data_IF_903620593341
#
_entry.id   IF_903620593341
#
_cell.length_a   1.000
_cell.length_b   1.000
_cell.length_c   1.000
_cell.angle_alpha   90.00
_cell.angle_beta   90.00
_cell.angle_gamma   90.00
#
_symmetry.space_group_name_H-M   'P 1'
#
loop_
_entity.id
_entity.type
_entity.pdbx_description
1 polymer ?
#
# COMPACT_ATOMS: atom_id res chain seq x y z
N UNK A 1 -26.65 -31.32 -1.52
CA UNK A 1 -25.42 -30.22 -2.12
C UNK A 1 -23.78 -30.85 -1.14
N UNK A 2 -23.19 -31.86 -2.05
CA UNK A 2 -22.19 -32.75 -1.38
C UNK A 2 -21.26 -32.26 -1.01
N UNK A 3 -20.79 -33.13 0.33
CA UNK A 3 -19.62 -32.61 1.47
C UNK A 3 -17.90 -32.28 0.56
N UNK A 4 -17.99 -32.39 -0.61
CA UNK A 4 -17.07 -31.83 -0.99
C UNK A 4 -17.01 -30.53 -1.37
N UNK A 5 -18.10 -30.05 -1.55
CA UNK A 5 -18.37 -28.81 -1.44
C UNK A 5 -18.26 -27.39 -0.33
N UNK A 6 -18.35 -28.28 0.68
CA UNK A 6 -18.53 -27.47 2.18
C UNK A 6 -16.66 -27.58 2.06
N UNK A 7 -16.02 -28.87 2.37
CA UNK A 7 -14.88 -29.11 2.53
C UNK A 7 -14.01 -28.02 1.46
N UNK A 8 -14.52 -27.41 0.27
CA UNK A 8 -13.84 -27.00 -0.87
C UNK A 8 -14.18 -25.29 0.22
N UNK A 9 -14.87 -24.97 0.38
CA UNK A 9 -15.43 -23.78 0.82
C UNK A 9 -14.35 -23.70 2.26
N UNK A 10 -14.08 -24.26 3.16
CA UNK A 10 -13.67 -24.35 4.05
C UNK A 10 -12.45 -24.00 4.06
N UNK A 11 -11.71 -24.24 2.82
CA UNK A 11 -10.17 -24.58 2.82
C UNK A 11 -10.02 -23.39 1.87
N UNK A 12 -10.67 -22.86 1.25
CA UNK A 12 -10.87 -21.70 0.69
C UNK A 12 -10.76 -20.40 1.55
N UNK A 13 -11.96 -20.35 2.39
CA UNK A 13 -11.16 -19.40 3.49
C UNK A 13 -10.29 -19.58 4.41
N UNK A 14 -9.78 -20.84 4.79
CA UNK A 14 -8.58 -20.72 5.49
C UNK A 14 -7.78 -19.94 4.66
N UNK A 15 -7.34 -20.54 3.48
CA UNK A 15 -6.35 -20.12 2.74
C UNK A 15 -6.35 -18.64 2.16
N UNK A 16 -7.56 -17.68 2.04
CA UNK A 16 -8.10 -16.34 1.73
C UNK A 16 -7.32 -16.05 3.00
N UNK A 17 -7.50 -16.42 4.42
CA UNK A 17 -7.20 -15.62 5.56
C UNK A 17 -5.81 -15.61 5.90
N UNK A 18 -4.88 -16.81 5.41
CA UNK A 18 -3.45 -16.94 5.18
C UNK A 18 -2.97 -15.88 4.25
N UNK A 19 -3.75 -15.88 3.09
CA UNK A 19 -3.19 -15.14 1.77
C UNK A 19 -3.15 -13.28 2.36
N UNK A 20 -4.36 -12.80 2.88
CA UNK A 20 -4.51 -11.58 3.01
C UNK A 20 -3.90 -11.08 4.59
N UNK A 21 -3.44 -12.44 5.54
CA UNK A 21 -2.31 -12.05 6.58
C UNK A 21 -0.62 -12.09 5.49
N UNK A 22 -0.34 -12.79 4.67
CA UNK A 22 1.13 -12.42 4.11
C UNK A 22 1.18 -12.05 2.89
N UNK A 23 0.39 -11.80 2.21
CA UNK A 23 0.47 -10.78 0.49
C UNK A 23 1.35 -9.82 1.01
N UNK A 24 1.31 -8.96 1.40
CA UNK A 24 1.98 -7.43 1.46
C UNK A 24 3.18 -8.12 2.26
N UNK A 25 3.54 -8.82 3.41
CA UNK A 25 4.66 -9.18 3.99
C UNK A 25 5.18 -9.79 2.48
N UNK A 26 5.21 -10.94 1.85
CA UNK A 26 5.92 -12.07 0.78
C UNK A 26 6.25 -10.43 -0.07
N UNK A 27 5.01 -10.07 -0.57
CA UNK A 27 5.45 -8.73 -1.72
C UNK A 27 6.79 -8.08 -1.05
N UNK A 28 6.49 -7.06 -0.03
CA UNK A 28 7.75 -6.54 0.53
C UNK A 28 8.76 -7.04 0.27
N UNK A 29 9.25 -8.44 1.12
CA UNK A 29 10.38 -8.75 0.80
C UNK A 29 10.72 -9.53 -0.56
N UNK A 30 9.87 -10.02 -1.45
CA UNK A 30 10.45 -10.17 -2.72
C UNK A 30 10.80 -9.07 -3.09
N UNK A 31 9.96 -8.06 -3.56
CA UNK A 31 10.59 -6.64 -3.96
C UNK A 31 12.14 -6.09 -3.24
N UNK A 32 12.05 -6.44 -2.26
CA UNK A 32 13.25 -5.89 -1.31
C UNK A 32 14.23 -6.82 -1.82
N UNK A 33 14.09 -8.26 -2.17
CA UNK A 33 15.34 -9.11 -2.15
C UNK A 33 15.70 -9.08 -3.71
N UNK A 34 14.87 -8.99 -4.24
CA UNK A 34 14.70 -8.05 -5.99
C UNK A 34 16.02 -6.57 -6.41
N UNK A 35 15.71 -5.47 -5.47
CA UNK A 35 16.03 -4.82 -5.23
C UNK A 35 17.54 -4.62 -4.78
N UNK A 36 18.05 -5.24 -3.93
CA UNK A 36 19.53 -5.52 -3.15
C UNK A 36 20.19 -6.80 -4.38
N UNK A 37 19.16 -7.64 -5.04
CA UNK A 37 20.02 -8.20 -5.75
C UNK A 37 20.49 -7.51 -7.06
N UNK A 38 19.98 -7.37 -8.08
CA UNK A 38 20.26 -6.54 -9.11
C UNK A 38 20.94 -5.43 -8.41
N UNK A 39 20.83 -4.18 -7.48
CA UNK A 39 21.62 -3.27 -6.78
C UNK A 39 23.15 -4.01 -7.22
N UNK A 40 23.49 -5.24 -6.09
CA UNK A 40 24.58 -5.39 -5.81
C UNK A 40 25.24 -6.06 -7.31
N UNK A 41 24.56 -6.77 -8.22
CA UNK A 41 25.20 -6.81 -9.46
C UNK A 41 25.61 -6.13 -10.28
N UNK A 42 24.94 -4.95 -10.22
CA UNK A 42 24.87 -3.50 -10.72
C UNK A 42 26.69 -2.77 -10.18
N UNK A 43 27.38 -3.17 -9.14
CA UNK A 43 28.61 -3.27 -8.83
C UNK A 43 29.45 -4.05 -9.63
N UNK A 44 29.70 -5.27 -10.53
CA UNK A 44 29.96 -5.85 -11.38
C UNK A 44 29.92 -5.40 -12.73
N UNK A 45 30.83 -4.66 -13.58
CA UNK A 45 30.61 -4.42 -15.15
C UNK A 45 30.50 -5.81 -15.90
N UNK A 46 29.30 -5.38 -16.71
CA UNK A 46 29.51 -6.84 -17.78
C UNK A 46 28.60 -8.01 -17.21
N UNK A 47 28.46 -8.24 -16.52
CA UNK A 47 27.35 -9.27 -15.47
C UNK A 47 25.90 -8.94 -16.09
N UNK A 48 25.47 -7.71 -15.92
CA UNK A 48 23.72 -7.17 -16.50
C UNK A 48 23.65 -7.25 -17.70
N UNK A 49 22.87 -8.31 -18.53
CA UNK A 49 22.13 -7.96 -19.79
C UNK A 49 21.87 -6.42 -20.09
N UNK A 50 21.33 -6.15 -19.18
CA UNK A 50 20.73 -4.32 -19.08
C UNK A 50 21.78 -3.45 -18.66
N UNK A 51 22.92 -3.74 -18.66
CA UNK A 51 23.29 -2.64 -18.92
C UNK A 51 23.68 -1.64 -19.46
N UNK A 52 23.76 -2.42 -21.08
CA UNK A 52 23.88 -1.30 -22.41
C UNK A 52 22.80 -0.85 -22.54
N UNK A 53 21.58 -0.74 -21.91
CA UNK A 53 20.28 0.27 -21.62
C UNK A 53 19.98 0.90 -20.90
N UNK A 54 20.70 0.15 -19.47
CA UNK A 54 21.22 1.42 -18.58
C UNK A 54 21.80 2.74 -18.89
N UNK A 55 23.22 2.59 -19.22
CA UNK A 55 23.83 3.64 -19.94
C UNK A 55 23.59 4.57 -20.84
N UNK A 56 22.38 4.21 -21.63
CA UNK A 56 22.32 4.85 -22.67
C UNK A 56 21.19 5.77 -22.34
N UNK A 57 20.16 5.13 -21.24
CA UNK A 57 19.38 6.11 -20.45
C UNK A 57 19.73 6.78 -19.49
N UNK A 58 20.58 6.85 -19.07
CA UNK A 58 21.69 7.52 -17.88
C UNK A 58 22.06 8.65 -18.94
N UNK A 59 23.04 8.62 -20.31
CA UNK A 59 23.27 9.43 -20.83
C UNK A 59 22.39 10.55 -21.46
N UNK A 60 21.05 9.78 -22.14
CA UNK A 60 19.53 10.42 -22.36
C UNK A 60 19.11 11.83 -21.21
N UNK A 61 19.05 10.63 -20.22
CA UNK A 61 18.47 11.66 -18.78
C UNK A 61 19.51 12.49 -18.02
N UNK A 62 21.07 12.45 -18.25
CA UNK A 62 21.55 13.48 -17.84
C UNK A 62 22.30 14.26 -19.21
N UNK A 63 22.09 14.09 -20.15
CA UNK A 63 22.80 15.24 -21.28
C UNK A 63 23.82 14.72 -21.53
N UNK A 64 24.40 13.96 -20.96
CA UNK A 64 25.80 13.10 -20.84
C UNK A 64 26.53 13.98 -20.31
N UNK A 65 25.97 14.78 -19.17
CA UNK A 65 27.01 15.53 -18.13
C UNK A 65 27.43 14.64 -17.06
N UNK A 66 26.82 13.80 -16.76
CA UNK A 66 27.19 12.13 -15.53
C UNK A 66 27.57 11.18 -16.35
N UNK A 67 29.19 11.15 -16.33
CA UNK A 67 29.74 9.65 -16.65
C UNK A 67 28.93 8.91 -15.87
N UNK A 68 28.49 7.89 -16.67
CA UNK A 68 27.76 6.63 -16.57
C UNK A 68 28.49 5.69 -15.33
N UNK A 69 29.63 5.12 -15.56
CA UNK A 69 30.12 4.82 -14.75
C UNK A 69 29.58 5.25 -12.69
N UNK A 70 29.88 6.42 -12.53
CA UNK A 70 29.45 7.12 -11.91
C UNK A 70 27.67 6.82 -11.44
N UNK A 71 27.37 7.23 -12.45
CA UNK A 71 25.76 6.93 -12.14
C UNK A 71 25.29 5.44 -12.06
N UNK A 72 25.64 4.47 -12.61
CA UNK A 72 25.35 3.04 -11.78
C UNK A 72 25.69 2.79 -10.89
N UNK A 73 27.45 3.26 -10.40
CA UNK A 73 27.46 2.90 -8.87
C UNK A 73 26.42 3.69 -7.97
N UNK A 74 26.00 5.20 -7.86
CA UNK A 74 25.19 5.36 -7.29
C UNK A 74 23.49 4.96 -7.26
N UNK A 75 22.85 4.47 -8.70
CA UNK A 75 22.19 3.51 -9.29
C UNK A 75 21.84 2.23 -8.02
N UNK A 76 23.18 1.51 -7.72
CA UNK A 76 23.75 0.24 -7.38
C UNK A 76 23.46 0.57 -5.87
N UNK A 77 24.23 1.57 -5.64
CA UNK A 77 23.79 1.91 -3.94
C UNK A 77 22.21 2.35 -3.40
N UNK A 78 21.38 3.41 -4.53
CA UNK A 78 20.40 3.14 -4.21
C UNK A 78 19.19 2.21 -3.86
N UNK A 79 19.21 1.29 -5.07
CA UNK A 79 18.86 0.03 -5.07
C UNK A 79 18.98 -1.14 -3.84
N UNK A 80 20.42 -1.20 -3.69
CA UNK A 80 20.89 -1.80 -2.21
C UNK A 80 20.07 -0.91 -1.50
N UNK A 81 19.96 0.35 -1.31
CA UNK A 81 19.74 1.05 -0.17
C UNK A 81 17.69 0.59 0.19
N UNK A 82 17.46 0.75 -1.18
CA UNK A 82 15.70 0.49 -1.06
C UNK A 82 15.71 -1.07 -0.62
N UNK A 83 16.68 -1.83 -1.41
CA UNK A 83 16.25 -3.39 -0.82
C UNK A 83 16.29 -3.80 0.80
N UNK A 84 17.47 -3.47 1.31
CA UNK A 84 17.96 -3.52 3.16
C UNK A 84 16.45 -2.78 3.82
N UNK A 85 16.16 -1.78 3.26
CA UNK A 85 15.31 -0.94 3.92
C UNK A 85 13.99 -1.82 4.31
N UNK A 86 13.25 -2.67 2.48
CA UNK A 86 12.30 -3.49 2.62
C UNK A 86 12.13 -4.47 3.04
N UNK A 87 13.66 -5.25 2.92
CA UNK A 87 13.65 -6.34 3.99
C UNK A 87 13.61 -5.90 5.21
N UNK A 88 14.41 -5.48 5.76
CA UNK A 88 14.30 -4.74 7.07
C UNK A 88 13.42 -4.18 7.88
N UNK A 89 12.29 -3.83 6.87
CA UNK A 89 10.98 -3.35 7.30
C UNK A 89 11.76 -1.72 8.24
N UNK A 90 12.29 -1.30 8.22
CA UNK A 90 12.73 -0.08 8.82
C UNK A 90 12.99 1.05 7.82
N UNK A 91 12.43 2.19 8.35
CA UNK A 91 12.56 3.43 7.35
C UNK A 91 11.75 3.67 5.61
N UNK A 92 10.54 3.17 6.08
CA UNK A 92 9.86 2.91 4.69
C UNK A 92 9.43 3.63 4.24
N UNK A 93 9.05 4.71 4.84
CA UNK A 93 8.68 6.25 4.48
C UNK A 93 9.73 6.73 3.37
N UNK A 94 10.98 6.34 3.54
CA UNK A 94 12.01 6.70 2.87
C UNK A 94 12.14 5.74 1.66
N UNK A 95 12.20 4.38 1.89
CA UNK A 95 12.32 3.71 1.27
C UNK A 95 10.97 3.76 -0.15
N UNK A 96 9.55 3.90 0.00
CA UNK A 96 8.22 4.28 -1.02
C UNK A 96 8.98 5.76 -1.58
N UNK A 97 9.07 6.92 -0.84
CA UNK A 97 10.17 7.83 -1.88
C UNK A 97 11.23 7.79 -2.87
N UNK A 98 12.04 6.79 -2.36
CA UNK A 98 12.80 6.23 -3.14
C UNK A 98 12.65 5.50 -4.30
N UNK A 99 11.77 4.41 -4.21
CA UNK A 99 11.55 3.88 -4.99
C UNK A 99 10.50 4.44 -6.00
N UNK A 100 9.14 5.50 -5.46
CA UNK A 100 9.31 6.72 -6.49
C UNK A 100 9.94 7.03 -7.58
N UNK A 101 10.69 7.42 -7.48
CA UNK A 101 11.97 8.47 -8.03
C UNK A 101 12.81 7.49 -8.71
N UNK A 102 12.89 6.54 -8.17
CA UNK A 102 13.87 4.85 -9.37
C UNK A 102 12.52 4.48 -10.25
N UNK A 103 11.42 4.49 -10.03
CA UNK A 103 10.49 4.14 -11.06
C UNK A 103 10.14 5.17 -12.57
N UNK A 104 10.61 6.41 -11.89
CA UNK A 104 10.81 6.81 -13.11
C UNK A 104 12.22 6.84 -13.87
N UNK A 105 13.17 6.41 -13.40
CA UNK A 105 14.66 6.54 -13.94
C UNK A 105 14.59 4.52 -14.69
N UNK A 106 13.33 3.83 -14.22
CA UNK A 106 13.89 2.37 -14.22
C UNK A 106 12.67 2.08 -15.89
N UNK A 107 11.66 3.36 -15.75
CA UNK A 107 10.24 3.35 -16.92
C UNK A 107 10.82 4.41 -17.83
N UNK A 108 11.70 5.32 -17.96
CA UNK A 108 12.05 6.19 -19.04
C UNK A 108 12.36 5.52 -19.63
N UNK A 109 13.09 4.20 -20.11
CA UNK A 109 13.38 3.59 -21.66
C UNK A 109 12.70 3.25 -22.43
N UNK A 110 11.29 3.72 -21.64
CA UNK A 110 10.17 3.33 -22.59
C UNK A 110 9.73 4.24 -23.55
N UNK A 111 9.85 5.40 -22.94
CA UNK A 111 9.71 6.68 -23.60
C UNK A 111 10.45 7.24 -24.19
N UNK A 112 11.69 7.54 -23.41
CA UNK A 112 13.00 8.00 -24.78
C UNK A 112 13.71 6.52 -25.25
N UNK A 113 13.92 5.47 -25.34
CA UNK A 113 14.30 4.52 -26.17
C UNK A 113 13.55 3.16 -27.04
N UNK A 114 11.87 4.01 -26.92
CA UNK A 114 11.01 2.98 -27.80
C UNK A 114 11.27 2.30 -28.88
N UNK A 115 12.18 2.70 -29.87
CA UNK A 115 12.71 2.15 -31.08
C UNK A 115 13.70 1.79 -30.43
N UNK A 116 14.36 1.30 -29.96
CA UNK A 116 15.26 0.24 -29.45
C UNK A 116 14.46 -0.76 -28.64
N UNK A 117 13.60 -0.51 -28.00
CA UNK A 117 12.78 -1.26 -27.03
C UNK A 117 11.77 -2.27 -27.89
N UNK A 118 11.59 -1.90 -28.70
CA UNK A 118 10.33 -2.67 -29.75
C UNK A 118 10.72 -2.55 -31.44
N UNK A 119 11.55 -2.90 -31.58
CA UNK A 119 12.73 -3.18 -32.81
C UNK A 119 12.35 -4.26 -33.70
N UNK A 120 11.49 -5.13 -32.62
CA UNK A 120 11.51 -6.80 -33.12
C UNK A 120 10.41 -6.85 -33.97
N UNK A 121 10.28 -7.86 -34.68
CA UNK A 121 9.33 -8.36 -35.53
C UNK A 121 7.65 -7.87 -36.01
N UNK A 122 7.05 -6.71 -36.13
CA UNK A 122 6.15 -6.18 -36.25
C UNK A 122 5.93 -5.68 -35.42
N UNK A 123 7.37 -4.78 -34.36
CA UNK A 123 7.01 -4.33 -33.19
C UNK A 123 7.01 -4.58 -32.26
N UNK A 124 6.78 -6.06 -32.12
CA UNK A 124 7.14 -6.39 -30.80
C UNK A 124 8.62 -6.19 -29.90
N UNK A 125 8.25 -6.36 -28.65
CA UNK A 125 9.45 -5.96 -27.67
C UNK A 125 10.34 -7.18 -27.60
N UNK A 126 12.05 -6.34 -28.00
CA UNK A 126 12.73 -7.20 -27.75
C UNK A 126 13.21 -7.82 -26.08
N UNK A 127 14.35 -8.55 -25.90
CA UNK A 127 14.15 -8.98 -24.34
C UNK A 127 14.52 -7.94 -23.79
N UNK A 128 15.58 -7.03 -24.34
CA UNK A 128 15.35 -5.61 -22.86
C UNK A 128 13.88 -4.78 -22.89
N UNK A 129 13.05 -4.54 -23.99
CA UNK A 129 11.61 -4.04 -23.66
C UNK A 129 10.83 -5.22 -22.65
N UNK A 130 11.03 -6.31 -23.11
CA UNK A 130 10.54 -7.06 -22.03
C UNK A 130 10.38 -7.13 -20.55
N UNK A 131 12.23 -6.64 -20.63
CA UNK A 131 12.93 -6.72 -19.06
C UNK A 131 12.12 -5.18 -18.43
N UNK A 132 11.88 -4.11 -19.50
CA UNK A 132 11.47 -2.72 -18.97
C UNK A 132 9.88 -3.22 -18.58
N UNK A 133 9.25 -3.76 -19.57
CA UNK A 133 7.79 -3.87 -19.67
C UNK A 133 7.06 -4.68 -17.83
N UNK A 134 8.06 -5.80 -17.77
CA UNK A 134 7.92 -6.77 -16.50
C UNK A 134 8.28 -5.60 -15.25
N UNK A 135 8.45 -4.64 -15.40
CA UNK A 135 8.98 -3.70 -14.25
C UNK A 135 7.35 -2.62 -14.03
N UNK A 136 6.80 -2.54 -14.76
CA UNK A 136 5.25 -1.93 -14.46
C UNK A 136 5.12 -2.71 -13.05
N UNK A 137 4.91 -3.95 -13.00
CA UNK A 137 4.09 -4.83 -12.34
C UNK A 137 5.14 -4.59 -10.83
N UNK A 138 6.60 -3.94 -10.97
CA UNK A 138 6.96 -3.48 -9.59
C UNK A 138 6.58 -1.95 -9.42
N UNK A 139 5.83 -1.00 -10.04
CA UNK A 139 5.19 -0.02 -9.91
C UNK A 139 3.96 -0.37 -8.64
N UNK A 140 3.43 -1.08 -9.18
CA UNK A 140 1.85 -1.75 -8.70
C UNK A 140 2.11 -2.17 -7.58
N UNK A 141 3.31 -3.33 -7.45
CA UNK A 141 3.63 -3.96 -5.81
C UNK A 141 4.25 -2.69 -5.42
N UNK A 142 5.11 -1.60 -5.25
CA UNK A 142 5.28 -0.40 -4.58
C UNK A 142 4.01 0.50 -4.44
N UNK A 143 2.78 0.33 -5.14
CA UNK A 143 1.54 0.78 -4.85
C UNK A 143 1.28 0.14 -3.58
N UNK A 144 1.15 -1.11 -3.71
CA UNK A 144 0.32 -2.15 -2.49
C UNK A 144 1.30 -1.83 -1.00
N UNK A 145 2.58 -1.97 -0.97
CA UNK A 145 3.88 -1.45 0.02
C UNK A 145 3.39 -0.13 0.21
N UNK A 146 3.03 0.72 -0.62
CA UNK A 146 3.02 2.05 0.20
C UNK A 146 1.53 2.48 0.74
N UNK A 147 0.69 1.64 0.15
CA UNK A 147 -1.13 2.05 0.91
C UNK A 147 -0.61 1.14 2.36
N UNK A 148 -0.33 -0.25 1.93
CA UNK A 148 0.15 -1.07 3.73
C UNK A 148 0.72 -0.32 4.16
N UNK A 149 2.22 0.56 4.38
CA UNK A 149 3.06 1.04 4.82
C UNK A 149 2.40 2.13 5.94
N UNK A 150 1.89 3.24 4.81
CA UNK A 150 2.01 4.65 5.08
C UNK A 150 0.72 5.25 6.09
N UNK A 151 -0.59 4.03 5.81
CA UNK A 151 -1.66 3.80 6.86
C UNK A 151 -2.38 2.82 8.06
N UNK A 152 -1.22 2.11 7.95
CA UNK A 152 -1.52 0.74 8.63
C UNK A 152 -2.36 0.01 7.34
N UNK A 153 -2.85 0.31 6.20
CA UNK A 153 -3.84 0.08 5.87
C UNK A 153 -3.93 -1.77 5.32
N UNK A 154 -4.89 -2.31 6.18
CA UNK A 154 -5.22 -3.70 5.64
C UNK A 154 -5.88 -3.72 4.86
N UNK A 155 -6.14 -4.77 3.54
CA UNK A 155 -6.79 -5.42 2.85
C UNK A 155 -7.93 -5.81 3.18
N UNK A 156 -8.93 -4.75 3.47
CA UNK A 156 -10.57 -5.16 4.02
C UNK A 156 -11.31 -5.79 3.43
N UNK A 157 -11.71 -7.00 2.80
CA UNK A 157 -13.22 -7.26 2.49
C UNK A 157 -14.39 -6.42 2.42
N UNK A 158 -15.05 -5.60 1.68
CA UNK A 158 -16.44 -5.42 1.84
C UNK A 158 -16.86 -7.05 1.51
N UNK A 159 -17.77 -6.99 2.44
CA UNK A 159 -18.89 -7.93 2.52
C UNK A 159 -19.85 -7.83 1.32
N UNK A 160 -19.86 -8.52 0.16
CA UNK A 160 -20.82 -8.60 -0.60
C UNK A 160 -22.05 -8.51 0.37
N UNK A 161 -22.90 -7.63 0.48
CA UNK A 161 -24.08 -7.33 0.92
C UNK A 161 -24.26 -7.53 2.52
N UNK A 162 -23.55 -7.29 3.71
CA UNK A 162 -24.79 -6.67 4.83
C UNK A 162 -26.22 -6.27 4.19
N UNK A 163 -27.31 -6.86 3.62
CA UNK A 163 -28.92 -6.05 3.65
C UNK A 163 -28.39 -5.39 4.80
N UNK A 164 -29.43 -3.82 4.67
CA UNK A 164 -29.31 -3.16 5.87
C UNK A 164 -30.36 -4.10 7.13
N UNK A 165 -29.13 -4.97 8.18
CA UNK A 165 -29.94 -5.49 9.11
C UNK A 165 -30.32 -4.67 10.36
N UNK A 166 -31.72 -5.23 10.35
CA UNK A 166 -32.45 -4.08 11.38
C UNK A 166 -31.21 -4.58 12.58
N UNK A 167 -31.46 -3.52 13.32
CA UNK A 167 -30.19 -3.64 14.40
C UNK A 167 -30.45 -4.70 15.20
N UNK A 168 -29.48 -5.05 15.43
CA UNK A 168 -29.38 -6.42 16.06
C UNK A 168 -29.99 -6.08 17.63
N UNK A 169 -30.76 -7.44 17.56
CA UNK A 169 -31.86 -7.19 18.73
C UNK A 169 -31.63 -7.09 20.08
N UNK A 170 -31.80 -5.65 20.28
CA UNK A 170 -31.17 -4.63 21.86
C UNK A 170 -30.81 -5.87 23.18
N UNK A 171 -29.48 -5.83 23.00
CA UNK A 171 -29.05 -6.89 24.09
C UNK A 171 -29.73 -6.09 25.52
N UNK A 172 -30.77 -6.25 26.06
CA UNK A 172 -30.83 -5.96 27.84
C UNK A 172 -29.76 -5.57 28.53
N UNK A 173 -29.99 -4.48 29.85
CA UNK A 173 -28.99 -3.08 29.23
C UNK A 173 -28.22 -3.38 30.88
N UNK A 174 -27.82 -4.64 31.13
CA UNK A 174 -26.61 -4.63 32.33
C UNK A 174 -25.67 -4.61 31.96
N UNK A 175 -24.53 -4.92 31.06
CA UNK A 175 -23.13 -4.84 30.98
C UNK A 175 -22.65 -3.79 29.72
N UNK A 176 -23.65 -3.54 29.57
CA UNK A 176 -23.08 -2.51 28.19
C UNK A 176 -22.26 -1.01 28.60
N UNK A 177 -21.05 -1.03 27.85
CA UNK A 177 -19.86 -0.14 28.29
C UNK A 177 -20.80 1.41 28.26
N UNK A 178 -20.20 2.42 28.62
CA UNK A 178 -20.99 3.50 28.67
C UNK A 178 -20.51 4.37 27.63
N UNK A 179 -20.90 5.46 26.87
CA UNK A 179 -20.49 5.94 25.58
C UNK A 179 -19.27 6.66 25.82
N UNK A 180 -18.82 6.96 27.16
CA UNK A 180 -17.28 7.22 26.67
C UNK A 180 -16.20 6.26 26.61
N UNK A 181 -16.54 4.82 27.54
CA UNK A 181 -15.96 3.92 27.57
C UNK A 181 -15.98 3.06 25.74
N UNK A 182 -16.82 3.76 25.33
CA UNK A 182 -16.94 2.78 24.02
C UNK A 182 -16.38 3.73 22.94
N UNK A 183 -16.19 5.41 23.04
CA UNK A 183 -15.50 5.97 22.37
C UNK A 183 -14.09 6.12 22.76
N UNK A 184 -13.32 5.61 23.88
CA UNK A 184 -12.20 5.27 24.04
C UNK A 184 -11.75 4.04 23.59
N UNK A 185 -12.24 3.09 23.27
CA UNK A 185 -12.20 1.35 23.05
C UNK A 185 -12.18 1.87 20.93
N UNK A 186 -13.07 3.10 20.52
CA UNK A 186 -12.87 2.93 19.29
C UNK A 186 -11.51 4.34 19.16
N UNK A 187 -11.57 5.02 19.36
CA UNK A 187 -10.35 5.77 19.63
C UNK A 187 -9.11 5.26 19.92
N UNK A 188 -9.25 3.95 20.61
CA UNK A 188 -7.34 3.09 20.75
C UNK A 188 -7.28 2.56 19.46
N UNK A 189 -7.91 1.97 18.78
CA UNK A 189 -7.90 1.31 17.31
C UNK A 189 -7.54 2.36 16.16
N UNK A 190 -8.40 3.75 16.56
CA UNK A 190 -7.82 4.57 15.41
C UNK A 190 -6.62 5.43 15.61
N UNK A 191 -6.25 5.52 16.83
CA UNK A 191 -4.51 6.25 16.95
C UNK A 191 -3.57 4.98 16.61
N UNK A 192 -3.49 3.96 15.67
CA UNK A 192 -2.61 3.21 14.89
C UNK A 192 -1.66 2.53 15.96
N UNK A 193 -2.26 2.70 16.92
CA UNK A 193 -0.71 1.51 17.91
C UNK A 193 -1.19 0.48 18.31
N UNK A 194 -2.74 -0.16 18.07
CA UNK A 194 -2.36 -1.47 18.18
C UNK A 194 -3.85 -1.61 16.75
N UNK A 195 -4.42 -2.89 16.51
CA UNK A 195 -4.93 -3.13 15.53
C UNK A 195 -6.39 -3.93 15.76
N UNK A 196 -7.59 -3.48 15.12
CA UNK A 196 -8.87 -3.12 14.99
C UNK A 196 -9.52 -4.90 15.70
N UNK A 197 -8.48 -5.84 15.35
CA UNK A 197 -9.20 -6.72 15.79
C UNK A 197 -8.36 -7.36 17.00
N UNK A 198 -6.99 -7.14 17.96
CA UNK A 198 -6.66 -7.18 18.86
C UNK A 198 -7.35 -6.07 19.86
N UNK A 199 -8.16 -4.93 19.62
CA UNK A 199 -9.06 -4.46 20.24
C UNK A 199 -10.46 -5.26 20.31
N UNK A 200 -10.91 -5.85 19.36
CA UNK A 200 -12.12 -6.40 19.72
C UNK A 200 -11.90 -7.91 20.58
N UNK A 201 -10.71 -8.40 20.40
CA UNK A 201 -10.04 -9.85 21.30
C UNK A 201 -9.99 -9.89 22.55
N UNK A 202 -9.42 -7.93 23.14
CA UNK A 202 -9.34 -7.85 24.33
C UNK A 202 -10.57 -7.43 24.77
N UNK A 203 -11.01 -6.33 24.07
CA UNK A 203 -12.63 -5.96 24.87
C UNK A 203 -14.02 -6.81 24.47
N UNK A 204 -13.13 -8.38 24.17
CA UNK A 204 -14.40 -9.27 23.38
C UNK A 204 -15.67 -8.75 23.03
N UNK A 205 -15.71 -7.76 22.00
CA UNK A 205 -16.47 -7.78 21.05
C UNK A 205 -16.21 -7.95 19.87
N UNK A 206 -17.74 -8.24 19.52
CA UNK A 206 -17.62 -8.43 17.76
C UNK A 206 -17.56 -7.70 16.99
N UNK A 207 -16.74 -7.32 15.57
CA UNK A 207 -16.19 -6.84 15.12
C UNK A 207 -17.46 -5.59 14.63
N UNK A 208 -18.48 -6.70 13.97
CA UNK A 208 -19.48 -5.80 13.67
C UNK A 208 -20.07 -4.64 14.65
N UNK A 209 -19.88 -5.00 16.15
CA UNK A 209 -20.48 -4.04 17.39
C UNK A 209 -18.98 -3.19 17.20
N UNK A 210 -18.30 -2.95 16.98
CA UNK A 210 -17.12 -1.66 17.15
C UNK A 210 -17.02 -1.27 15.81
N UNK A 211 -17.48 -1.51 14.31
CA UNK A 211 -17.99 -0.87 13.42
C UNK A 211 -19.04 0.35 13.97
N UNK A 212 -20.06 -0.59 14.45
CA UNK A 212 -21.82 0.47 14.59
C UNK A 212 -20.84 1.68 15.74
N UNK A 213 -20.47 1.35 16.79
CA UNK A 213 -19.39 1.90 17.57
C UNK A 213 -19.13 3.32 16.79
N UNK A 214 -17.88 3.07 15.97
CA UNK A 214 -16.92 3.72 14.94
C UNK A 214 -18.12 4.84 13.94
N UNK A 215 -19.05 4.03 13.36
CA UNK A 215 -19.88 4.89 12.53
C UNK A 215 -20.84 5.85 13.64
N UNK A 216 -21.17 5.54 14.52
CA UNK A 216 -22.09 6.07 15.16
C UNK A 216 -21.21 7.41 15.81
N UNK A 217 -19.38 7.14 16.39
CA UNK A 217 -18.57 8.36 16.42
C UNK A 217 -18.54 9.54 15.21
N UNK A 218 -18.33 8.59 14.44
CA UNK A 218 -18.57 9.58 12.88
C UNK A 218 -19.29 10.56 12.96
N UNK A 219 -20.28 9.93 13.08
CA UNK A 219 -21.61 10.83 12.16
C UNK A 219 -21.37 11.85 13.81
N UNK A 220 -21.64 11.75 14.75
CA UNK A 220 -21.81 12.31 15.70
C UNK A 220 -20.73 13.51 16.39
N UNK A 221 -19.51 12.95 15.65
CA UNK A 221 -18.49 13.96 15.60
C UNK A 221 -19.06 15.40 13.97
N UNK A 222 -18.91 14.81 13.18
CA UNK A 222 -20.03 15.40 12.15
C UNK A 222 -20.57 16.59 11.99
N UNK A 223 -21.39 16.15 13.19
CA UNK A 223 -22.73 17.00 13.29
C UNK A 223 -22.36 18.10 14.52
N UNK A 224 -21.83 17.50 15.51
CA UNK A 224 -21.07 18.51 16.02
C UNK A 224 -19.78 19.24 15.40
N UNK A 225 -19.36 19.44 14.64
CA UNK A 225 -18.42 20.16 13.32
C UNK A 225 -19.60 20.78 12.75
N UNK A 226 -20.13 20.52 12.05
CA UNK A 226 -21.57 21.70 11.04
C UNK A 226 -22.44 22.59 12.15
N UNK A 227 -22.78 22.17 13.83
CA UNK A 227 -23.36 22.89 14.58
C UNK A 227 -22.18 23.83 14.76
N UNK A 228 -20.95 23.92 14.90
CA UNK A 228 -20.10 25.09 15.49
C UNK A 228 -19.69 25.51 13.75
N UNK A 229 -19.63 25.34 12.51
CA UNK A 229 -19.49 26.08 11.90
C UNK A 229 -20.76 26.76 11.35
N UNK A 230 -21.61 26.39 11.77
CA UNK A 230 -23.22 27.07 11.46
C UNK A 230 -23.34 28.25 12.21
N UNK A 231 -23.05 28.27 13.83
CA UNK A 231 -23.12 29.42 15.03
C UNK A 231 -21.79 30.48 14.80
N UNK A 232 -20.89 29.53 13.81
CA UNK A 232 -19.98 31.07 13.41
C UNK A 232 -20.77 31.43 12.41
N UNK A 233 -20.85 31.34 11.19
CA UNK A 233 -22.01 31.71 10.30
C UNK A 233 -22.77 32.53 10.82
N UNK A 234 -23.58 32.54 11.39
CA UNK A 234 -24.88 33.65 12.22
C UNK A 234 -24.35 34.34 12.96
N UNK A 235 -23.14 34.38 13.69
CA UNK A 235 -22.36 35.31 14.22
C UNK A 235 -22.25 37.14 13.73
N UNK A 236 -22.13 36.62 11.82
CA UNK A 236 -21.32 37.60 10.96
C UNK A 236 -22.85 38.69 10.61
N UNK A 237 -23.93 38.28 10.69
CA UNK A 237 -25.05 38.56 9.97
C UNK A 237 -25.75 39.13 10.79
N UNK A 238 -25.33 40.36 11.41
CA UNK A 238 -26.67 41.38 12.62
C UNK A 238 -26.62 42.29 11.19
N UNK A 239 -27.15 43.05 10.56
CA UNK A 239 -27.09 44.01 9.79
C UNK A 239 -27.52 44.77 10.28
N UNK A 240 -26.09 46.00 10.61
CA UNK A 240 -26.46 47.59 11.04
C UNK A 240 -27.25 48.70 10.36
N UNK A 241 -28.01 48.95 11.31
CA UNK A 241 -29.28 49.62 10.80
C UNK A 241 -29.00 51.06 11.56
#
# INVERSE_FOLDING_TARGET
>A
MSMLSERLVTIEEKLHGLLVRHAIKALRITVGAIFLGFGVLKFFPDVSPAQGLSIKTIDLLTFGLIPWEVAIVVIAALECFIGICLLANRWMRIAVWLLVVQFIGILAPLVLLTGRLFSGPHHAPTLEGQYVLKDIILVAAGMAIAAGTFRGGRLIRDEPGVPDTPPAPTAEPADEPDAGHKLQIVLSAAAGERTVQDVCDEHHIPLSTYYAWRTATYHGAMSALDEQTSDIGETHEQPTR
#
